data_IF_141364488111
#
_entry.id   IF_141364488111
#
_cell.length_a   1.000
_cell.length_b   1.000
_cell.length_c   1.000
_cell.angle_alpha   90.00
_cell.angle_beta   90.00
_cell.angle_gamma   90.00
#
_symmetry.space_group_name_H-M   'P 1'
#
loop_
_entity.id
_entity.type
_entity.pdbx_description
1 polymer ?
#
# COMPACT_ATOMS: atom_id res chain seq x y z
N UNK A 1 10.65 12.84 25.51
CA UNK A 1 10.06 13.50 24.28
C UNK A 1 8.61 13.02 24.55
N UNK A 2 7.86 12.99 24.32
CA UNK A 2 6.25 12.88 23.72
C UNK A 2 6.33 11.93 22.48
N UNK A 3 5.80 10.81 22.27
CA UNK A 3 6.08 9.83 21.52
C UNK A 3 4.74 9.12 20.92
N UNK A 4 4.61 9.19 19.83
CA UNK A 4 2.81 8.46 19.11
C UNK A 4 3.43 7.35 18.28
N UNK A 5 2.49 6.51 18.66
CA UNK A 5 2.67 5.20 17.97
C UNK A 5 1.01 4.55 17.26
N UNK A 6 1.79 3.67 16.24
CA UNK A 6 0.76 3.02 15.05
C UNK A 6 1.06 1.64 15.43
N UNK A 7 0.08 1.27 14.79
CA UNK A 7 0.01 -0.84 14.83
C UNK A 7 -1.00 -0.46 13.23
N UNK A 8 0.09 -1.20 12.54
CA UNK A 8 -0.94 -2.22 11.23
C UNK A 8 -0.52 -3.77 11.35
N UNK A 9 -1.70 -4.00 10.98
CA UNK A 9 -2.12 -6.04 10.79
C UNK A 9 -3.08 -6.15 9.94
N UNK A 10 -2.59 -5.40 8.69
CA UNK A 10 -3.32 -5.73 7.42
C UNK A 10 -2.35 -6.56 6.73
N UNK A 11 -3.39 -7.58 6.34
CA UNK A 11 -3.17 -8.63 5.25
C UNK A 11 -0.84 -9.41 5.69
N UNK A 12 -0.25 -9.09 5.15
CA UNK A 12 1.18 -9.82 5.48
C UNK A 12 1.98 -8.78 5.68
N UNK A 13 1.46 -8.25 6.72
CA UNK A 13 3.02 -7.46 7.68
C UNK A 13 1.91 -7.50 8.75
N UNK A 14 3.02 -7.52 9.71
CA UNK A 14 2.49 -7.09 11.19
C UNK A 14 4.04 -5.93 11.46
N UNK A 15 2.97 -4.91 11.36
CA UNK A 15 4.22 -3.34 12.10
C UNK A 15 3.49 -2.40 13.26
N UNK A 16 4.61 -1.82 13.36
CA UNK A 16 4.88 -1.07 14.64
C UNK A 16 5.83 0.27 14.15
N UNK A 17 5.23 1.24 14.22
CA UNK A 17 6.08 2.67 14.28
C UNK A 17 5.96 3.35 15.50
N UNK A 18 7.10 4.30 15.65
CA UNK A 18 7.43 4.97 17.06
C UNK A 18 7.61 6.29 16.09
N UNK A 19 6.99 7.43 16.18
CA UNK A 19 7.16 8.81 15.85
C UNK A 19 7.47 9.94 17.05
N UNK A 20 8.18 10.67 16.68
CA UNK A 20 8.16 12.13 17.68
C UNK A 20 7.37 13.13 17.35
N UNK A 21 7.41 14.30 18.05
CA UNK A 21 6.61 15.52 17.81
C UNK A 21 6.82 16.15 16.75
N UNK A 22 7.78 15.61 15.89
CA UNK A 22 8.45 16.32 14.24
C UNK A 22 8.23 15.22 13.38
N UNK A 23 7.32 14.57 13.49
CA UNK A 23 7.08 13.54 12.33
C UNK A 23 8.15 12.49 12.48
N UNK A 24 8.98 12.65 13.07
CA UNK A 24 10.52 11.64 12.88
C UNK A 24 10.04 10.55 13.25
N UNK A 25 10.92 9.32 12.33
CA UNK A 25 10.75 7.97 12.79
C UNK A 25 11.85 7.49 13.59
N UNK A 26 11.14 7.21 15.06
CA UNK A 26 11.83 6.76 15.96
C UNK A 26 12.33 5.57 15.73
N UNK A 27 11.27 4.12 15.61
CA UNK A 27 11.29 2.99 15.60
C UNK A 27 10.49 2.63 14.50
N UNK A 28 10.97 1.56 13.28
CA UNK A 28 10.02 1.29 12.58
C UNK A 28 9.66 -0.75 12.57
N UNK A 29 9.23 -0.94 13.45
CA UNK A 29 9.56 -2.36 13.53
C UNK A 29 8.82 -3.59 12.27
N UNK A 30 8.97 -4.20 11.78
CA UNK A 30 8.11 -4.68 10.53
C UNK A 30 8.59 -6.26 10.57
N UNK A 31 7.62 -7.32 10.52
CA UNK A 31 7.63 -8.47 10.21
C UNK A 31 6.69 -8.88 9.27
N UNK A 32 7.34 -9.46 7.83
CA UNK A 32 6.36 -10.06 7.01
C UNK A 32 5.78 -11.31 7.07
N UNK A 33 4.63 -11.86 6.97
CA UNK A 33 3.73 -13.05 7.29
C UNK A 33 4.51 -14.18 6.50
N UNK A 34 4.87 -15.43 6.57
CA UNK A 34 5.57 -16.25 6.07
C UNK A 34 4.34 -17.08 5.49
N UNK A 35 4.06 -17.00 4.29
CA UNK A 35 3.94 -18.02 3.33
C UNK A 35 4.37 -18.98 2.85
N UNK A 36 3.55 -20.61 3.28
CA UNK A 36 4.46 -21.99 3.01
C UNK A 36 4.52 -22.23 1.28
N UNK A 37 5.55 -22.59 1.39
CA UNK A 37 6.12 -22.90 -0.19
C UNK A 37 4.60 -23.55 -1.09
N UNK A 38 4.60 -22.94 -2.25
CA UNK A 38 3.87 -23.40 -3.59
C UNK A 38 2.77 -22.84 -2.78
N UNK A 39 2.43 -21.88 -1.74
CA UNK A 39 1.21 -21.59 -1.68
C UNK A 39 0.87 -19.63 -2.37
N UNK A 40 -0.54 -19.57 -2.44
CA UNK A 40 -0.41 -18.42 -3.40
C UNK A 40 -1.05 -17.05 -1.96
N UNK A 41 -0.78 -17.38 -0.84
CA UNK A 41 -1.20 -16.44 -0.14
C UNK A 41 -1.63 -17.43 1.11
N UNK A 42 -1.95 -16.92 2.29
CA UNK A 42 -2.78 -17.11 3.75
C UNK A 42 -3.63 -17.15 3.65
N UNK A 43 -4.42 -17.84 4.22
CA UNK A 43 -6.04 -17.95 5.26
C UNK A 43 -6.08 -16.69 6.17
N UNK A 44 -7.28 -15.76 6.34
CA UNK A 44 -7.46 -14.91 7.17
C UNK A 44 -6.65 -15.73 8.73
N UNK A 45 -7.25 -16.45 9.35
CA UNK A 45 -7.30 -17.53 10.37
C UNK A 45 -5.41 -17.55 10.64
N UNK A 46 -4.70 -17.66 9.77
CA UNK A 46 -3.02 -17.63 9.26
C UNK A 46 -2.45 -16.66 9.78
N UNK A 47 -3.24 -15.78 8.75
CA UNK A 47 -2.94 -14.00 9.02
C UNK A 47 -3.27 -13.80 10.70
N UNK A 48 -3.82 -13.76 11.29
CA UNK A 48 -4.44 -13.53 12.17
C UNK A 48 -3.68 -14.64 13.69
N UNK A 49 -3.35 -15.73 13.29
CA UNK A 49 -2.37 -16.44 14.19
C UNK A 49 -0.90 -15.92 14.03
N UNK A 50 -0.28 -15.79 12.96
CA UNK A 50 1.10 -15.07 12.80
C UNK A 50 0.83 -13.93 13.55
N UNK A 51 0.21 -13.00 12.95
CA UNK A 51 0.18 -11.32 13.62
C UNK A 51 -0.23 -11.70 15.32
N UNK A 52 -0.86 -12.16 15.78
CA UNK A 52 -0.72 -12.69 17.20
C UNK A 52 0.70 -12.95 18.00
N UNK A 53 1.18 -13.86 17.38
CA UNK A 53 2.54 -14.01 17.63
C UNK A 53 3.40 -13.19 17.71
N UNK A 54 4.00 -12.23 16.73
CA UNK A 54 4.44 -11.28 15.96
C UNK A 54 4.66 -10.07 17.02
N UNK A 55 2.89 -9.48 17.33
CA UNK A 55 2.74 -8.52 18.09
C UNK A 55 3.42 -8.39 19.22
N UNK A 56 3.77 -8.56 20.69
CA UNK A 56 4.94 -9.27 21.49
C UNK A 56 5.81 -8.51 21.41
N UNK A 57 6.69 -9.65 20.35
CA UNK A 57 8.00 -9.43 19.96
C UNK A 57 8.25 -8.25 19.04
N UNK A 58 7.54 -7.54 18.28
CA UNK A 58 7.73 -6.31 17.99
C UNK A 58 7.65 -5.05 19.30
N UNK A 59 6.82 -5.31 19.88
CA UNK A 59 6.53 -4.21 21.11
C UNK A 59 7.59 -4.44 21.87
N UNK A 60 7.76 -5.68 21.95
CA UNK A 60 9.17 -5.35 23.22
C UNK A 60 10.38 -4.51 22.63
N UNK A 61 10.93 -4.97 20.74
CA UNK A 61 11.62 -4.20 20.15
C UNK A 61 11.54 -2.39 20.46
N UNK A 62 10.12 -2.40 20.41
CA UNK A 62 9.82 -0.71 20.36
C UNK A 62 9.59 -0.60 21.66
N UNK A 63 9.91 -1.16 22.80
CA UNK A 63 9.54 -0.96 24.37
C UNK A 63 11.49 -0.02 24.81
N UNK A 64 11.94 -0.69 24.31
CA UNK A 64 13.59 0.36 24.51
C UNK A 64 13.42 1.90 23.93
N UNK A 65 12.49 2.20 22.72
CA UNK A 65 12.50 3.40 22.40
C UNK A 65 11.70 4.22 23.07
N UNK A 66 10.54 3.55 24.00
CA UNK A 66 9.35 4.40 24.73
C UNK A 66 10.43 4.13 26.50
N UNK A 67 11.24 3.52 26.50
CA UNK A 67 12.05 3.89 28.02
C UNK A 67 12.48 5.58 27.93
N UNK A 68 11.93 6.64 28.77
CA UNK A 68 12.40 8.06 28.96
C UNK A 68 11.74 8.62 28.20
N UNK A 69 10.81 7.92 27.67
CA UNK A 69 9.73 8.85 26.68
C UNK A 69 8.31 8.50 27.61
N UNK A 70 7.51 9.95 26.55
CA UNK A 70 5.87 9.50 27.04
C UNK A 70 5.40 9.30 25.59
N UNK A 71 4.38 7.93 26.15
CA UNK A 71 3.54 7.74 24.59
C UNK A 71 2.09 8.32 24.88
N UNK A 72 2.14 9.31 23.63
CA UNK A 72 0.52 10.19 24.50
C UNK A 72 -0.39 9.82 23.52
N UNK A 73 -0.24 9.20 22.33
CA UNK A 73 -1.48 8.83 22.20
C UNK A 73 -1.19 7.10 21.22
N UNK A 74 -1.99 6.65 20.95
CA UNK A 74 -2.15 5.18 19.82
C UNK A 74 -3.01 5.16 18.73
N UNK A 75 -2.67 5.03 17.88
CA UNK A 75 -3.23 4.72 16.57
C UNK A 75 -3.01 3.41 16.00
N UNK A 76 -4.44 3.00 15.00
CA UNK A 76 -4.62 1.89 14.79
C UNK A 76 -5.25 1.96 13.51
N UNK A 77 -5.05 0.82 12.57
CA UNK A 77 -5.98 -0.10 11.22
C UNK A 77 -6.72 -0.95 11.97
N UNK A 78 -8.31 -0.87 11.56
CA UNK A 78 -9.02 -1.57 12.10
C UNK A 78 -9.53 -1.85 10.82
N UNK A 79 -9.94 -1.33 9.59
CA UNK A 79 -10.34 -2.17 8.46
C UNK A 79 -9.52 -1.56 7.36
N UNK A 80 -10.09 -2.48 5.93
CA UNK A 80 -9.24 -2.46 5.02
C UNK A 80 -9.22 -0.78 4.03
N UNK A 81 -10.61 -0.62 4.41
CA UNK A 81 -11.14 0.46 3.86
C UNK A 81 -12.47 1.36 4.62
N UNK A 82 -12.41 2.36 4.39
CA UNK A 82 -13.48 2.78 5.47
C UNK A 82 -15.07 3.25 5.00
N UNK A 83 -15.74 1.50 5.15
CA UNK A 83 -16.79 1.21 4.60
C UNK A 83 -17.24 0.12 5.50
N UNK A 84 -18.70 0.50 5.93
CA UNK A 84 -19.39 -0.54 6.80
C UNK A 84 -19.00 -1.91 6.65
N UNK A 85 -19.24 -2.14 5.11
CA UNK A 85 -18.90 -3.73 4.89
C UNK A 85 -17.49 -4.12 4.51
N UNK A 86 -16.83 -3.10 5.08
CA UNK A 86 -14.67 -3.63 4.90
C UNK A 86 -14.61 -4.15 6.10
N UNK A 87 -14.67 -5.15 6.53
CA UNK A 87 -14.05 -6.51 7.00
C UNK A 87 -13.18 -7.42 7.18
N UNK A 88 -11.83 -7.51 7.29
CA UNK A 88 -10.77 -8.24 8.08
C UNK A 88 -10.31 -8.95 9.07
N UNK A 89 -10.52 -10.45 9.09
CA UNK A 89 -10.34 -10.68 10.83
C UNK A 89 -8.52 -10.48 11.51
N UNK A 90 -7.85 -10.23 10.14
CA UNK A 90 -6.28 -9.93 10.36
C UNK A 90 -6.01 -8.62 11.42
N UNK A 91 -6.80 -7.17 10.92
CA UNK A 91 -6.74 -6.36 11.63
C UNK A 91 -7.26 -6.59 13.29
N UNK A 92 -8.24 -7.21 13.42
CA UNK A 92 -8.82 -7.92 15.25
C UNK A 92 -7.53 -8.22 15.86
N UNK A 93 -6.34 -8.45 15.29
CA UNK A 93 -4.84 -8.70 16.54
C UNK A 93 -4.16 -7.33 16.37
N UNK A 94 -4.19 -6.56 15.98
CA UNK A 94 -3.39 -5.30 15.76
C UNK A 94 -4.77 -4.38 16.78
N UNK A 95 -5.55 -4.31 16.45
CA UNK A 95 -6.95 -3.35 17.24
C UNK A 95 -6.81 -3.93 18.82
N UNK A 96 -6.96 -5.42 18.56
CA UNK A 96 -7.18 -5.66 20.77
C UNK A 96 -5.84 -5.20 20.58
N UNK A 97 -4.56 -5.47 20.10
CA UNK A 97 -3.30 -5.09 20.61
C UNK A 97 -2.98 -3.37 21.28
N UNK A 98 -3.68 -2.76 20.30
CA UNK A 98 -3.85 -1.13 20.54
C UNK A 98 -4.75 -0.85 21.65
N UNK A 99 -5.87 -1.45 21.74
CA UNK A 99 -6.75 -1.41 22.72
C UNK A 99 -6.21 -2.06 24.30
N UNK A 100 -5.64 -2.66 24.27
CA UNK A 100 -4.93 -3.18 25.77
C UNK A 100 -3.65 -1.61 26.19
N UNK A 101 -2.96 -1.66 25.06
CA UNK A 101 -2.09 -0.73 25.55
C UNK A 101 -2.75 0.70 25.73
N UNK A 102 -3.59 1.04 25.06
CA UNK A 102 -3.79 2.18 25.04
C UNK A 102 -4.49 3.06 26.44
N UNK A 103 -5.17 1.30 26.98
CA UNK A 103 -6.10 1.48 27.89
C UNK A 103 -4.96 1.73 29.05
N UNK A 104 -3.72 0.44 29.33
CA UNK A 104 -3.07 0.36 30.32
C UNK A 104 -2.19 1.67 30.35
N UNK A 105 -1.79 2.42 29.17
CA UNK A 105 -1.01 3.75 29.22
C UNK A 105 -2.01 4.80 29.53
N UNK A 106 -3.29 4.42 29.60
CA UNK A 106 -4.36 5.72 29.88
C UNK A 106 -3.78 7.29 28.89
N UNK A 107 -3.54 6.57 27.40
CA UNK A 107 -3.75 7.63 26.36
C UNK A 107 -4.84 6.99 25.31
N UNK A 108 -5.32 8.58 24.83
CA UNK A 108 -6.63 8.87 23.40
C UNK A 108 -5.65 7.12 22.53
N UNK A 109 -6.83 6.29 21.68
CA UNK A 109 -6.79 5.80 20.59
C UNK A 109 -7.86 6.14 19.25
N UNK A 110 -7.23 6.18 18.42
CA UNK A 110 -7.61 6.51 17.08
C UNK A 110 -7.67 5.27 16.37
N UNK A 111 -8.77 5.59 15.30
CA UNK A 111 -8.61 4.25 14.67
C UNK A 111 -8.37 5.06 12.65
N UNK A 112 -8.11 4.18 12.01
CA UNK A 112 -7.98 4.39 10.79
C UNK A 112 -7.96 3.25 9.88
N UNK A 113 -8.51 3.62 8.61
CA UNK A 113 -8.21 2.47 7.71
C UNK A 113 -7.13 2.28 7.03
N UNK A 114 -6.53 0.85 6.52
CA UNK A 114 -5.37 0.42 5.78
C UNK A 114 -4.98 1.68 4.95
N UNK A 115 -5.90 1.83 4.05
CA UNK A 115 -6.21 2.60 3.00
C UNK A 115 -5.42 4.28 3.33
N UNK A 116 -6.13 4.96 4.50
CA UNK A 116 -6.02 6.34 5.11
C UNK A 116 -4.78 5.83 5.54
N UNK A 117 -4.18 4.84 6.23
CA UNK A 117 -2.52 4.43 6.64
C UNK A 117 -1.26 4.49 5.79
N UNK A 118 -1.87 4.35 4.17
CA UNK A 118 -0.93 4.49 2.88
C UNK A 118 -0.93 5.72 2.65
N UNK A 119 -2.30 6.76 2.71
CA UNK A 119 -2.01 7.95 2.38
C UNK A 119 -1.32 9.33 2.87
N UNK A 120 -1.36 8.58 4.67
CA UNK A 120 -0.76 9.33 5.56
C UNK A 120 0.47 9.60 5.71
N UNK A 121 0.91 7.97 5.55
CA UNK A 121 2.51 7.16 5.26
C UNK A 121 3.05 8.27 4.84
N UNK A 122 2.73 8.45 3.43
CA UNK A 122 3.32 8.89 2.15
C UNK A 122 3.51 10.50 2.41
N UNK A 123 1.81 11.00 3.40
CA UNK A 123 2.59 12.75 3.31
C UNK A 123 3.05 12.82 4.23
N UNK A 124 3.40 12.15 5.20
CA UNK A 124 4.38 12.07 6.77
C UNK A 124 5.85 12.11 5.69
N UNK A 125 6.08 10.93 4.75
CA UNK A 125 7.39 10.91 4.54
C UNK A 125 7.95 12.06 3.89
N UNK A 126 6.89 12.58 2.77
CA UNK A 126 7.03 13.94 1.95
C UNK A 126 6.69 15.41 2.49
N UNK A 127 7.06 15.05 3.82
CA UNK A 127 6.53 16.46 4.91
C UNK A 127 5.56 17.33 4.19
N UNK A 128 4.70 17.12 3.03
CA UNK A 128 4.23 17.57 2.39
C UNK A 128 2.27 17.07 2.17
N UNK A 129 1.06 17.74 2.77
CA UNK A 129 -0.46 17.33 2.76
C UNK A 129 -0.68 18.29 1.34
N UNK A 130 -1.38 17.09 0.48
CA UNK A 130 -1.62 17.60 -1.08
C UNK A 130 -3.01 18.55 -0.62
N UNK A 131 -2.63 19.85 -1.66
CA UNK A 131 -4.31 20.32 -1.65
C UNK A 131 -5.41 19.28 -2.17
N UNK A 132 -6.40 19.50 -1.75
CA UNK A 132 -7.66 18.85 -2.16
C UNK A 132 -8.42 19.61 -3.15
N UNK A 133 -8.91 19.05 -3.57
CA UNK A 133 -9.60 17.97 -3.62
C UNK A 133 -7.78 17.24 -4.41
N UNK A 134 -7.53 15.86 -4.46
CA UNK A 134 -6.11 15.16 -4.92
C UNK A 134 -7.31 13.42 -5.58
N UNK A 135 -6.02 13.23 -6.35
CA UNK A 135 -6.45 11.73 -6.95
C UNK A 135 -5.15 11.03 -6.37
N UNK A 136 -5.48 9.73 -5.65
CA UNK A 136 -4.72 8.70 -5.05
C UNK A 136 -4.38 7.40 -5.95
N UNK A 137 -3.80 6.92 -6.57
CA UNK A 137 -3.08 6.08 -6.79
C UNK A 137 -2.66 4.40 -5.91
N UNK A 138 -4.04 3.68 -5.58
CA UNK A 138 -3.48 2.29 -4.66
C UNK A 138 -3.27 1.48 -5.54
N UNK A 139 -1.70 1.02 -5.50
CA UNK A 139 -1.56 -0.23 -5.55
C UNK A 139 -1.02 -1.28 -5.10
N UNK A 140 -1.55 -2.34 -4.68
CA UNK A 140 -1.32 -3.07 -3.96
C UNK A 140 -1.53 -4.67 -4.20
N UNK A 141 -0.76 -5.81 -3.10
CA UNK A 141 -0.57 -7.03 -3.56
C UNK A 141 -2.52 -7.48 -3.79
N UNK A 142 -3.11 -7.02 -3.12
CA UNK A 142 -4.26 -6.77 -3.08
C UNK A 142 -5.78 -6.15 -3.60
N UNK A 143 -4.57 -5.05 -3.79
CA UNK A 143 -5.75 -3.62 -4.40
C UNK A 143 -5.35 -3.11 -6.10
N UNK A 144 -5.99 -1.99 -6.66
CA UNK A 144 -5.45 -1.71 -7.94
C UNK A 144 -7.29 -0.40 -7.95
N UNK A 145 -7.14 0.65 -7.21
CA UNK A 145 -7.61 1.79 -7.05
C UNK A 145 -7.28 2.98 -7.57
N UNK A 146 -7.92 3.76 -8.26
CA UNK A 146 -8.06 5.31 -8.40
C UNK A 146 -9.25 5.66 -7.31
N UNK A 147 -8.39 6.60 -6.33
CA UNK A 147 -9.34 6.94 -5.30
C UNK A 147 -9.06 8.56 -5.67
N UNK A 148 -10.31 9.35 -5.18
CA UNK A 148 -10.41 10.61 -5.20
C UNK A 148 -10.24 10.63 -3.12
N UNK A 149 -9.66 11.84 -3.11
CA UNK A 149 -9.53 12.31 -1.50
C UNK A 149 -9.90 13.94 -1.14
N UNK A 150 -10.64 13.78 -0.18
CA UNK A 150 -10.88 15.45 0.01
C UNK A 150 -11.33 15.90 1.27
N UNK A 151 -10.89 16.50 2.46
CA UNK A 151 -11.46 16.79 3.34
C UNK A 151 -12.88 17.36 3.22
N UNK A 152 -13.96 16.91 4.66
CA UNK A 152 -14.92 17.41 4.68
C UNK A 152 -14.78 17.60 6.52
N UNK A 153 -14.61 19.07 6.66
CA UNK A 153 -14.62 19.17 8.33
C UNK A 153 -13.23 18.69 8.72
N UNK A 154 -12.96 17.99 9.88
CA UNK A 154 -12.10 17.16 10.14
C UNK A 154 -11.70 15.67 9.77
N UNK A 155 -12.67 15.31 8.88
CA UNK A 155 -12.51 13.89 8.35
C UNK A 155 -12.05 14.04 6.87
N UNK A 156 -11.26 13.03 6.52
CA UNK A 156 -10.66 12.55 5.52
C UNK A 156 -11.92 11.85 4.77
N UNK A 157 -12.46 12.19 3.43
CA UNK A 157 -13.27 11.11 2.51
C UNK A 157 -12.62 10.68 2.04
N UNK A 158 -12.94 9.03 1.32
CA UNK A 158 -12.18 8.47 0.38
C UNK A 158 -13.29 7.93 -0.57
N UNK A 159 -12.97 8.16 -1.45
CA UNK A 159 -14.21 8.19 -2.91
C UNK A 159 -13.53 7.14 -4.12
N UNK A 160 -13.91 5.43 -4.03
CA UNK A 160 -13.22 4.75 -5.31
C UNK A 160 -14.18 5.61 -6.51
N UNK A 161 -12.85 6.21 -7.71
CA UNK A 161 -13.71 6.25 -8.48
C UNK A 161 -12.89 5.38 -9.89
N UNK A 162 -12.34 4.89 -9.47
CA UNK A 162 -11.69 3.74 -10.62
C UNK A 162 -10.72 2.57 -9.89
N UNK A 163 -10.63 1.75 -11.00
CA UNK A 163 -9.95 0.34 -10.76
C UNK A 163 -9.85 -0.26 -11.02
N UNK A 164 -9.41 -2.03 -10.82
CA UNK A 164 -9.92 -2.95 -11.67
C UNK A 164 -11.15 -3.74 -11.03
N UNK A 165 -11.55 -4.32 -12.01
CA UNK A 165 -12.73 -5.45 -11.75
C UNK A 165 -12.44 -6.94 -11.81
N UNK A 166 -11.06 -7.16 -11.40
CA UNK A 166 -11.07 -8.60 -11.10
C UNK A 166 -9.69 -8.56 -10.34
N UNK A 167 -8.40 -9.32 -10.89
CA UNK A 167 -7.11 -9.32 -10.04
C UNK A 167 -6.50 -7.66 -9.83
N UNK A 168 -6.00 -7.75 -9.20
CA UNK A 168 -4.92 -6.68 -8.92
C UNK A 168 -3.63 -6.50 -9.58
N UNK A 169 -2.88 -5.49 -9.76
CA UNK A 169 -1.50 -5.33 -10.60
C UNK A 169 -1.02 -6.64 -9.76
N UNK A 170 -0.93 -6.34 -8.65
CA UNK A 170 0.34 -7.04 -7.69
C UNK A 170 -0.20 -8.81 -8.04
N UNK A 171 -1.22 -8.93 -7.97
CA UNK A 171 -1.55 -10.52 -8.06
C UNK A 171 -1.35 -10.40 -9.35
N UNK A 172 -1.61 -9.64 -10.71
CA UNK A 172 -1.03 -10.79 -11.82
C UNK A 172 0.37 -10.25 -11.94
N UNK A 173 0.94 -9.46 -11.45
CA UNK A 173 2.53 -9.52 -11.36
C UNK A 173 2.84 -10.95 -10.47
N UNK A 174 2.55 -11.40 -9.21
CA UNK A 174 2.96 -12.39 -8.68
C UNK A 174 2.38 -14.04 -9.56
N UNK A 175 1.19 -13.71 -9.68
CA UNK A 175 0.70 -14.60 -10.84
C UNK A 175 1.68 -15.34 -12.17
N UNK A 176 2.23 -14.44 -12.48
CA UNK A 176 3.03 -14.21 -13.55
C UNK A 176 4.67 -14.52 -12.64
N UNK A 177 5.32 -14.31 -12.11
CA UNK A 177 6.38 -14.40 -11.28
C UNK A 177 6.30 -15.94 -10.91
N UNK A 178 5.32 -16.85 -10.42
CA UNK A 178 5.39 -17.97 -9.89
C UNK A 178 5.11 -18.68 -10.70
N UNK A 179 4.37 -18.42 -12.38
CA UNK A 179 4.47 -19.59 -13.01
C UNK A 179 5.51 -19.62 -13.69
N UNK A 180 6.44 -18.59 -13.45
CA UNK A 180 7.82 -18.59 -14.05
C UNK A 180 8.90 -19.64 -12.90
N UNK A 181 8.43 -20.00 -11.87
CA UNK A 181 9.01 -20.51 -11.02
C UNK A 181 9.42 -19.61 -9.51
N UNK A 182 9.55 -18.35 -9.68
CA UNK A 182 10.19 -17.17 -9.03
C UNK A 182 9.49 -17.01 -7.63
N UNK A 183 10.40 -17.27 -6.46
CA UNK A 183 9.38 -16.51 -4.98
C UNK A 183 8.35 -16.13 -5.04
N UNK A 184 7.45 -16.50 -4.04
CA UNK A 184 6.32 -15.50 -3.50
C UNK A 184 6.99 -14.51 -2.40
N UNK A 185 6.45 -13.58 -2.26
CA UNK A 185 6.07 -12.42 -3.36
C UNK A 185 6.54 -11.96 -4.16
N UNK A 186 6.46 -12.31 -5.81
CA UNK A 186 6.97 -12.67 -7.20
C UNK A 186 7.53 -11.26 -7.69
N UNK A 187 6.75 -9.90 -6.63
CA UNK A 187 6.96 -8.51 -7.44
C UNK A 187 8.61 -7.87 -7.54
N UNK A 188 9.55 -7.85 -6.66
CA UNK A 188 10.98 -7.73 -6.44
C UNK A 188 11.35 -8.81 -8.00
N UNK A 189 11.60 -10.18 -8.04
CA UNK A 189 11.98 -10.95 -8.89
C UNK A 189 11.76 -10.46 -10.38
N UNK A 190 10.35 -10.53 -10.27
CA UNK A 190 9.50 -9.75 -11.80
C UNK A 190 10.22 -8.57 -12.68
N UNK A 191 10.10 -7.61 -11.29
CA UNK A 191 11.18 -6.01 -11.74
C UNK A 191 12.55 -6.69 -11.92
N UNK A 192 13.36 -7.03 -11.50
CA UNK A 192 14.79 -7.51 -11.82
C UNK A 192 14.81 -8.07 -12.89
N UNK A 193 14.01 -9.60 -13.26
CA UNK A 193 14.30 -9.96 -14.44
C UNK A 193 13.62 -9.24 -15.79
N UNK A 194 12.46 -8.23 -15.50
CA UNK A 194 12.03 -7.68 -16.81
C UNK A 194 13.29 -6.31 -17.02
N UNK A 195 14.26 -6.27 -16.27
CA UNK A 195 15.18 -4.62 -16.53
C UNK A 195 16.40 -5.17 -17.55
N UNK A 196 15.96 -6.13 -18.50
CA UNK A 196 17.15 -5.99 -18.94
C UNK A 196 16.49 -6.32 -20.21
N UNK A 197 14.75 -6.52 -20.67
CA UNK A 197 14.08 -6.67 -21.74
C UNK A 197 13.08 -5.03 -22.20
N UNK A 198 13.24 -4.53 -20.78
CA UNK A 198 11.77 -3.14 -20.82
C UNK A 198 12.43 -2.45 -22.03
N UNK A 199 13.88 -2.28 -23.15
CA UNK A 199 13.56 -1.24 -23.66
C UNK A 199 13.06 -1.89 -25.16
N UNK A 200 13.38 -3.55 -25.20
CA UNK A 200 13.04 -4.20 -26.35
C UNK A 200 10.93 -4.53 -26.67
N UNK A 201 10.93 -4.58 -25.42
CA UNK A 201 9.03 -4.89 -25.57
C UNK A 201 8.00 -3.73 -25.22
N UNK A 202 6.79 -4.06 -25.59
CA UNK A 202 5.58 -3.07 -25.39
C UNK A 202 4.68 -4.08 -24.71
N UNK A 203 3.40 -3.81 -23.37
CA UNK A 203 2.94 -4.35 -22.91
C UNK A 203 1.94 -4.61 -23.43
N UNK A 204 0.74 -5.56 -23.56
CA UNK A 204 -0.40 -5.76 -23.80
C UNK A 204 -1.62 -4.75 -23.82
N UNK A 205 -2.75 -4.02 -24.76
CA UNK A 205 -3.23 -3.26 -24.17
C UNK A 205 -4.43 -3.91 -23.44
N UNK A 206 -4.58 -3.40 -22.29
CA UNK A 206 -5.74 -3.57 -21.22
C UNK A 206 -7.05 -3.11 -21.24
N UNK A 207 -7.93 -4.26 -21.11
CA UNK A 207 -9.49 -4.08 -21.26
C UNK A 207 -9.72 -2.64 -20.18
N UNK A 208 -10.68 -1.68 -21.23
CA UNK A 208 -10.97 -0.50 -19.92
C UNK A 208 -12.62 -0.02 -20.15
N UNK A 209 -13.08 0.26 -19.60
CA UNK A 209 -14.43 0.59 -19.61
C UNK A 209 -14.95 1.50 -18.45
N UNK A 210 -15.32 3.18 -18.12
CA UNK A 210 -16.08 3.66 -17.28
C UNK A 210 -15.17 3.34 -16.04
N UNK A 211 -13.82 4.17 -16.35
CA UNK A 211 -13.00 4.10 -15.05
C UNK A 211 -12.62 2.48 -14.27
N UNK A 212 -12.82 1.95 -15.16
CA UNK A 212 -12.60 0.12 -15.07
C UNK A 212 -11.80 -0.26 -15.53
N UNK A 213 -10.66 -1.02 -15.33
CA UNK A 213 -9.83 -2.04 -15.95
C UNK A 213 -9.91 -3.86 -15.80
N UNK A 214 -9.40 -4.16 -16.49
CA UNK A 214 -9.82 -5.71 -15.77
C UNK A 214 -7.90 -6.47 -16.37
N UNK A 215 -7.14 -7.04 -15.38
CA UNK A 215 -5.79 -7.67 -15.82
C UNK A 215 -6.83 -9.42 -16.27
N UNK A 216 -7.69 -10.03 -15.99
CA UNK A 216 -7.70 -11.41 -15.79
C UNK A 216 -7.42 -12.13 -16.85
N UNK A 217 -7.73 -11.47 -18.22
CA UNK A 217 -8.04 -11.87 -19.95
C UNK A 217 -6.14 -11.36 -20.08
N UNK A 218 -5.26 -10.59 -20.02
CA UNK A 218 -3.63 -10.74 -19.88
C UNK A 218 -3.02 -11.72 -19.11
N UNK A 219 -3.76 -11.65 -17.81
CA UNK A 219 -2.54 -13.05 -17.12
C UNK A 219 -3.32 -14.31 -17.59
N UNK A 220 -4.18 -14.74 -18.00
CA UNK A 220 -4.54 -15.84 -18.92
C UNK A 220 -3.64 -15.62 -20.60
N UNK A 221 -3.42 -14.86 -20.88
CA UNK A 221 -2.45 -14.22 -22.37
C UNK A 221 -0.70 -15.00 -22.22
N UNK A 222 -0.31 -14.47 -20.87
CA UNK A 222 0.59 -14.92 -20.05
C UNK A 222 0.94 -15.63 -20.23
N UNK A 223 -0.05 -16.70 -19.15
CA UNK A 223 0.43 -17.89 -19.07
C UNK A 223 0.29 -18.99 -20.07
N UNK A 224 -0.30 -18.80 -20.90
CA UNK A 224 -0.51 -19.12 -22.61
C UNK A 224 1.43 -19.45 -22.75
N UNK A 225 1.88 -18.07 -23.23
CA UNK A 225 3.26 -17.71 -23.02
C UNK A 225 4.04 -18.61 -22.49
N UNK A 226 4.12 -18.18 -21.25
CA UNK A 226 5.06 -19.44 -20.65
C UNK A 226 4.79 -20.69 -20.43
N UNK A 227 3.48 -21.38 -20.82
CA UNK A 227 3.65 -22.87 -21.06
C UNK A 227 3.60 -23.37 -22.53
N UNK A 228 4.15 -22.22 -23.53
CA UNK A 228 4.51 -22.60 -25.40
C UNK A 228 5.88 -22.51 -24.81
N UNK A 229 6.45 -22.06 -24.03
CA UNK A 229 8.34 -22.03 -23.67
C UNK A 229 8.99 -21.08 -24.59
N UNK A 230 8.66 -20.82 -25.78
CA UNK A 230 9.22 -19.97 -26.54
C UNK A 230 9.61 -18.04 -26.46
N UNK A 231 9.29 -18.16 -25.47
CA UNK A 231 9.36 -16.23 -25.05
C UNK A 231 10.12 -16.69 -23.60
N UNK A 232 11.46 -15.75 -23.53
CA UNK A 232 12.49 -15.69 -22.75
C UNK A 232 11.76 -14.93 -21.23
N UNK A 233 11.76 -15.41 -20.36
CA UNK A 233 11.56 -15.08 -18.60
C UNK A 233 11.66 -13.47 -19.05
N UNK A 234 12.67 -13.30 -19.24
CA UNK A 234 12.92 -11.48 -19.08
C UNK A 234 11.83 -10.90 -19.97
N UNK A 235 11.67 -11.72 -21.20
CA UNK A 235 10.62 -10.92 -21.70
C UNK A 235 9.37 -10.53 -21.28
N UNK A 236 8.78 -11.89 -21.30
CA UNK A 236 7.75 -12.08 -20.22
C UNK A 236 8.06 -11.18 -18.93
N UNK A 237 8.37 -10.98 -18.21
CA UNK A 237 8.55 -10.02 -17.12
C UNK A 237 8.16 -8.71 -17.58
N UNK A 238 9.32 -8.34 -18.44
CA UNK A 238 9.25 -7.12 -19.48
C UNK A 238 7.70 -6.25 -20.17
N UNK A 239 7.43 -7.64 -20.34
CA UNK A 239 5.48 -7.46 -21.13
C UNK A 239 4.39 -7.42 -20.08
N UNK A 240 4.82 -8.10 -18.77
CA UNK A 240 4.04 -8.04 -17.77
C UNK A 240 4.12 -6.48 -16.96
N UNK A 241 5.11 -6.13 -17.16
CA UNK A 241 5.50 -4.82 -16.38
C UNK A 241 4.75 -3.57 -17.17
N UNK A 242 5.26 -3.79 -18.07
CA UNK A 242 4.10 -2.76 -19.59
C UNK A 242 2.93 -2.54 -19.37
N UNK A 243 2.58 -4.31 -19.16
CA UNK A 243 0.94 -4.08 -19.34
C UNK A 243 0.45 -3.87 -18.06
N UNK A 244 0.97 -3.88 -16.98
CA UNK A 244 0.57 -2.96 -15.94
C UNK A 244 0.43 -1.59 -15.81
N UNK A 245 1.53 -1.07 -16.51
CA UNK A 245 2.04 0.58 -16.69
C UNK A 245 0.54 0.76 -17.74
N UNK A 246 0.27 0.19 -18.64
CA UNK A 246 -1.15 0.54 -19.87
C UNK A 246 -2.05 0.94 -19.04
N UNK A 247 -2.23 -0.55 -17.88
CA UNK A 247 -3.81 -0.58 -16.88
C UNK A 247 -3.52 0.83 -16.10
N UNK A 248 -2.50 1.30 -15.40
CA UNK A 248 -1.87 2.35 -14.86
C UNK A 248 -2.75 3.78 -15.41
N UNK A 249 -2.12 3.91 -16.71
CA UNK A 249 -2.06 4.85 -17.53
C UNK A 249 -3.68 4.80 -17.83
N UNK A 250 -4.60 3.58 -18.43
CA UNK A 250 -5.83 3.97 -18.32
C UNK A 250 -6.58 4.61 -17.20
N UNK A 251 -6.84 3.74 -16.55
CA UNK A 251 -7.20 4.72 -15.00
C UNK A 251 -6.84 5.87 -14.71
N UNK A 252 -5.47 6.67 -14.71
CA UNK A 252 -5.44 7.90 -14.45
C UNK A 252 -5.74 8.81 -15.53
N UNK A 253 -5.96 8.31 -16.66
CA UNK A 253 -6.47 9.49 -18.12
C UNK A 253 -7.96 9.35 -17.67
N UNK A 254 -8.63 8.18 -17.45
CA UNK A 254 -10.39 8.66 -17.12
C UNK A 254 -10.42 9.05 -15.75
N UNK A 255 -9.83 9.22 -14.86
CA UNK A 255 -9.62 9.79 -13.69
C UNK A 255 -9.70 11.33 -13.95
N UNK A 256 -8.44 11.65 -14.47
CA UNK A 256 -8.47 12.74 -15.18
C UNK A 256 -8.88 13.59 -15.48
N UNK A 257 -9.69 12.95 -16.81
CA UNK A 257 -10.54 13.67 -17.49
C UNK A 257 -11.75 14.48 -17.12
N UNK A 258 -11.90 16.06 -17.75
CA UNK A 258 -12.93 16.65 -16.75
C UNK A 258 -12.57 17.00 -15.46
N UNK A 259 -11.67 16.89 -14.51
CA UNK A 259 -11.10 16.93 -12.92
C UNK A 259 -9.99 18.01 -13.27
N UNK A 260 -10.27 19.29 -12.19
CA UNK A 260 -8.90 19.46 -11.75
C UNK A 260 -8.28 19.09 -11.04
N UNK A 261 -8.03 17.86 -11.03
CA UNK A 261 -6.81 17.62 -10.00
C UNK A 261 -5.36 18.12 -10.44
N UNK A 262 -4.66 18.82 -9.11
CA UNK A 262 -3.59 19.44 -9.27
C UNK A 262 -2.38 18.21 -9.25
N UNK A 263 -2.59 17.35 -8.32
CA UNK A 263 -1.75 16.18 -7.86
C UNK A 263 -2.42 14.86 -7.82
N UNK A 264 -1.52 14.29 -7.98
CA UNK A 264 -1.89 12.44 -7.77
C UNK A 264 -0.60 11.96 -6.95
N UNK A 265 -1.47 11.23 -5.95
CA UNK A 265 -0.46 10.83 -5.13
C UNK A 265 -0.32 9.16 -5.09
N UNK A 266 0.89 8.14 -5.19
CA UNK A 266 0.81 7.15 -5.25
C UNK A 266 1.32 6.03 -4.27
N UNK A 267 0.43 5.52 -3.86
CA UNK A 267 0.87 4.35 -2.42
C UNK A 267 0.74 2.88 -2.94
N UNK A 268 1.02 2.15 -1.92
CA UNK A 268 1.07 0.86 -2.00
C UNK A 268 2.51 -0.07 -3.01
N UNK A 269 2.19 -1.51 -2.81
CA UNK A 269 3.68 -2.69 -2.80
C UNK A 269 4.28 -2.52 -4.25
N UNK A 270 3.45 -2.30 -5.15
CA UNK A 270 3.63 -2.06 -6.55
C UNK A 270 4.23 -0.40 -7.30
N UNK A 271 3.83 -0.04 -6.55
CA UNK A 271 4.70 1.82 -6.28
C UNK A 271 6.44 1.43 -5.83
N UNK A 272 6.90 0.41 -5.20
CA UNK A 272 8.33 -0.01 -4.89
C UNK A 272 9.02 0.21 -6.13
N UNK A 273 7.99 -0.53 -7.58
CA UNK A 273 9.11 -0.63 -8.61
C UNK A 273 9.75 0.91 -8.72
N UNK A 274 10.59 0.20 -9.97
CA UNK A 274 11.25 1.60 -10.56
C UNK A 274 10.68 2.24 -11.68
N UNK A 275 10.52 1.45 -12.45
CA UNK A 275 9.88 1.25 -14.29
C UNK A 275 8.59 2.22 -13.97
N UNK A 276 7.47 1.43 -13.56
CA UNK A 276 6.48 1.57 -12.76
C UNK A 276 6.15 3.82 -12.47
N UNK A 277 7.25 3.63 -11.58
CA UNK A 277 7.36 4.92 -10.62
C UNK A 277 7.75 6.19 -11.59
N UNK A 278 8.62 5.89 -12.49
CA UNK A 278 9.19 6.97 -13.48
C UNK A 278 8.59 7.12 -14.48
N UNK A 279 8.09 6.00 -14.89
CA UNK A 279 6.81 5.83 -16.22
C UNK A 279 6.04 6.69 -15.75
N UNK A 280 4.76 6.59 -14.60
CA UNK A 280 4.00 7.20 -14.41
C UNK A 280 4.11 8.92 -14.12
N UNK A 281 5.34 8.98 -13.14
CA UNK A 281 6.09 10.45 -13.12
C UNK A 281 6.07 11.02 -14.35
N UNK A 282 6.66 10.17 -15.30
CA UNK A 282 6.89 11.56 -16.69
C UNK A 282 5.50 11.23 -17.34
N UNK A 283 4.62 11.03 -17.13
CA UNK A 283 3.41 10.85 -17.40
C UNK A 283 2.50 11.96 -17.29
N UNK A 284 2.80 12.20 -15.28
CA UNK A 284 1.92 13.61 -14.94
C UNK A 284 2.88 13.99 -15.26
N UNK A 285 4.40 14.52 -15.50
CA UNK A 285 4.89 15.55 -15.95
C UNK A 285 4.21 16.56 -16.57
N UNK A 286 4.56 15.23 -18.05
CA UNK A 286 3.33 15.73 -19.55
C UNK A 286 1.92 16.36 -19.21
N UNK A 287 1.43 15.85 -18.17
CA UNK A 287 0.14 16.22 -17.97
C UNK A 287 0.32 17.94 -17.18
N UNK A 288 1.04 18.37 -16.53
CA UNK A 288 1.56 19.57 -15.44
C UNK A 288 0.92 18.97 -14.15
N UNK A 289 0.26 17.65 -13.55
CA UNK A 289 0.44 17.36 -12.63
C UNK A 289 1.36 17.14 -11.91
N UNK A 290 1.04 17.15 -10.49
CA UNK A 290 2.19 17.25 -9.33
C UNK A 290 2.23 15.47 -8.97
N UNK A 291 3.22 14.82 -9.11
CA UNK A 291 3.34 13.32 -8.49
C UNK A 291 3.78 13.42 -7.53
N UNK A 292 3.13 12.50 -6.19
CA UNK A 292 3.97 12.50 -5.31
C UNK A 292 3.53 10.71 -4.57
N UNK A 293 4.65 9.77 -5.48
CA UNK A 293 4.94 8.85 -4.87
C UNK A 293 5.27 8.53 -3.30
N UNK A 294 4.59 7.42 -2.42
CA UNK A 294 5.59 7.37 -1.21
C UNK A 294 6.65 7.33 -1.69
N UNK A 295 7.89 7.09 -0.60
CA UNK A 295 8.95 7.34 -0.55
C UNK A 295 9.47 5.71 -0.78
N UNK A 296 10.82 5.30 -1.35
CA UNK A 296 10.56 3.87 -0.94
C UNK A 296 10.66 3.32 0.03
N UNK A 297 10.30 2.01 0.56
CA UNK A 297 9.99 1.54 2.01
C UNK A 297 8.95 1.90 2.65
N UNK A 298 7.86 2.78 1.99
CA UNK A 298 6.92 3.76 2.75
C UNK A 298 5.80 3.11 1.91
N UNK A 299 5.76 2.49 0.86
CA UNK A 299 5.05 2.70 -0.31
C UNK A 299 4.40 0.90 0.05
N UNK A 300 5.24 0.56 0.68
CA UNK A 300 4.66 -0.98 1.70
C UNK A 300 3.74 -1.12 2.80
N UNK A 301 3.24 -2.04 3.16
CA UNK A 301 2.84 -2.40 4.44
C UNK A 301 3.51 -1.57 5.79
N UNK A 302 2.99 -0.63 5.96
CA UNK A 302 3.89 0.03 7.52
C UNK A 302 2.98 0.60 8.54
N UNK A 303 3.43 0.85 9.58
CA UNK A 303 2.49 1.49 10.37
C UNK A 303 2.84 3.13 10.81
N UNK A 304 3.56 3.69 10.12
CA UNK A 304 4.12 5.34 10.22
C UNK A 304 2.79 6.13 9.78
N UNK A 305 2.04 5.63 8.96
CA UNK A 305 0.65 6.70 8.61
C UNK A 305 -0.08 6.50 10.01
N UNK A 306 -0.39 5.03 10.45
CA UNK A 306 -1.01 5.33 11.98
C UNK A 306 -0.12 5.96 13.27
N UNK A 307 1.18 6.03 12.89
CA UNK A 307 1.70 6.61 13.90
C UNK A 307 1.64 8.45 13.89
N UNK A 308 1.47 8.45 12.60
CA UNK A 308 0.97 9.72 12.02
C UNK A 308 -0.36 10.64 12.38
N UNK A 309 -1.50 9.45 12.34
CA UNK A 309 -2.58 9.89 12.34
C UNK A 309 -2.69 10.10 14.39
N UNK A 310 -1.89 9.24 14.90
CA UNK A 310 -1.80 9.73 16.23
C UNK A 310 -1.64 11.19 16.59
N UNK A 311 -0.21 11.73 16.03
CA UNK A 311 0.19 12.57 16.31
C UNK A 311 -0.28 13.56 15.73
N UNK A 312 -1.14 13.67 14.75
CA UNK A 312 -2.47 14.38 14.27
C UNK A 312 -3.44 14.95 15.10
N UNK A 313 -3.96 14.12 15.60
CA UNK A 313 -5.27 13.81 16.24
C UNK A 313 -4.99 14.25 17.94
N UNK A 314 -3.92 14.38 18.16
CA UNK A 314 -3.16 14.89 19.60
C UNK A 314 -3.17 16.21 19.84
N UNK A 315 -2.75 16.74 18.97
CA UNK A 315 -2.17 18.19 17.95
C UNK A 315 -3.17 18.92 17.91
N UNK A 316 -4.72 18.41 17.53
CA UNK A 316 -5.84 18.93 17.16
C UNK A 316 -6.33 19.04 18.23
N UNK A 317 -6.31 17.84 19.27
CA UNK A 317 -7.32 18.16 20.71
C UNK A 317 -6.50 19.08 22.00
N UNK A 318 -5.84 19.45 21.58
CA UNK A 318 -5.05 20.28 22.41
C UNK A 318 -4.72 20.07 23.48
N UNK A 319 -4.06 18.59 23.58
CA UNK A 319 -3.78 18.00 24.59
C UNK A 319 -2.30 18.01 24.91
#
# INVERSE_FOLDING_TARGET
>A
MKVYLGIDTSCYTTSLCLLNEQAAVLADERRILTVPEGKRGLSQSEMVYQHVRNLPELTEKIASYVAGNTVCAVAVTDKPRRRDDSYMPAFLSGLGCARSLAAMLNVPLYRLSHQENHLLAAWRAVGKEPKEPYCALHLSGGTTDILRVETDGDSTVITRIGGTTDISAGQFIDRVGVALGLPFPAGKYVDRQSLTALGEVNGFPVWHRDGSISFSGRESHIQRLITAGETSCEIICAQTMHTVLNGILELLDTALAGNEYKTVVAVGGVMENNFLRTSVEAAMRRRRIEFIPAPQGFSADNASGAAFKALREYHKAGI
#
